data_IF_760157705118
#
_entry.id   IF_760157705118
#
_cell.length_a   1.000
_cell.length_b   1.000
_cell.length_c   1.000
_cell.angle_alpha   90.00
_cell.angle_beta   90.00
_cell.angle_gamma   90.00
#
_symmetry.space_group_name_H-M   'P 1'
#
loop_
_entity.id
_entity.type
_entity.pdbx_description
1 polymer ?
#
# COMPACT_ATOMS: atom_id res chain seq x y z
N UNK A 1 -23.32 -77.09 28.88
CA UNK A 1 -22.87 -76.59 28.07
C UNK A 1 -21.80 -76.76 27.35
N UNK A 2 -22.05 -76.80 26.09
CA UNK A 2 -20.77 -77.55 25.21
C UNK A 2 -19.49 -76.25 24.67
N UNK A 3 -18.66 -76.64 24.41
CA UNK A 3 -16.95 -76.17 24.11
C UNK A 3 -17.94 -75.07 22.79
N UNK A 4 -18.68 -75.55 21.97
CA UNK A 4 -19.38 -74.81 20.91
C UNK A 4 -19.95 -73.46 21.44
N UNK A 5 -20.95 -73.57 22.67
CA UNK A 5 -21.45 -72.54 23.08
C UNK A 5 -21.22 -71.27 23.82
N UNK A 6 -19.88 -71.60 24.20
CA UNK A 6 -18.81 -70.75 25.05
C UNK A 6 -17.76 -70.11 24.10
N UNK A 7 -17.20 -70.39 22.46
CA UNK A 7 -16.98 -70.15 21.61
C UNK A 7 -17.74 -69.05 21.07
N UNK A 8 -18.74 -69.51 20.73
CA UNK A 8 -19.72 -68.52 20.00
C UNK A 8 -20.13 -67.19 21.07
N UNK A 9 -20.51 -67.38 21.98
CA UNK A 9 -20.75 -66.07 23.10
C UNK A 9 -19.15 -65.38 23.24
N UNK A 10 -18.17 -66.08 23.04
CA UNK A 10 -16.98 -64.85 23.01
C UNK A 10 -17.17 -64.10 21.89
N UNK A 11 -17.39 -64.58 20.69
CA UNK A 11 -17.18 -64.03 19.49
C UNK A 11 -18.42 -62.97 19.14
N UNK A 12 -19.33 -63.07 19.46
CA UNK A 12 -20.52 -61.88 19.83
C UNK A 12 -20.01 -61.07 20.72
N UNK A 13 -19.54 -61.11 22.01
CA UNK A 13 -18.90 -60.23 22.46
C UNK A 13 -18.05 -59.09 22.35
N UNK A 14 -16.95 -59.70 21.47
CA UNK A 14 -15.45 -59.48 21.05
C UNK A 14 -15.96 -58.75 19.59
N UNK A 15 -16.93 -58.82 18.45
CA UNK A 15 -17.45 -58.26 17.39
C UNK A 15 -18.55 -56.91 17.82
N UNK A 16 -19.40 -57.11 19.28
CA UNK A 16 -20.00 -56.31 19.90
C UNK A 16 -19.11 -55.08 20.52
N UNK A 17 -18.03 -55.54 21.05
CA UNK A 17 -17.01 -54.69 21.76
C UNK A 17 -16.12 -53.82 20.64
N UNK A 18 -15.65 -54.32 19.35
CA UNK A 18 -15.22 -54.16 17.79
C UNK A 18 -16.23 -53.18 17.46
N UNK A 19 -17.19 -53.22 17.22
CA UNK A 19 -18.28 -52.62 16.76
C UNK A 19 -18.21 -50.82 17.34
N UNK A 20 -18.23 -50.84 18.93
CA UNK A 20 -18.59 -50.47 19.69
C UNK A 20 -17.36 -48.88 19.78
N UNK A 21 -15.86 -49.53 19.63
CA UNK A 21 -15.22 -49.10 19.12
C UNK A 21 -14.70 -48.30 18.02
N UNK A 22 -15.69 -48.67 16.88
CA UNK A 22 -15.32 -48.32 15.87
C UNK A 22 -16.36 -47.02 15.32
N UNK A 23 -17.51 -46.87 16.30
CA UNK A 23 -18.07 -45.71 15.97
C UNK A 23 -17.67 -44.56 16.86
N UNK A 24 -16.58 -44.70 17.92
CA UNK A 24 -16.32 -43.85 18.86
C UNK A 24 -15.28 -43.14 18.30
N UNK A 25 -14.45 -43.19 17.08
CA UNK A 25 -13.22 -43.05 16.27
C UNK A 25 -13.35 -42.31 15.21
N UNK A 26 -14.63 -42.37 14.44
CA UNK A 26 -15.64 -41.89 13.22
C UNK A 26 -16.22 -40.57 13.35
N UNK A 27 -16.15 -39.94 14.44
CA UNK A 27 -17.27 -38.70 14.74
C UNK A 27 -15.88 -37.86 15.94
N UNK A 28 -14.85 -38.48 15.87
CA UNK A 28 -13.86 -37.27 16.52
C UNK A 28 -13.07 -37.17 14.94
N UNK A 29 -12.83 -37.79 14.55
CA UNK A 29 -12.03 -37.30 12.93
C UNK A 29 -12.51 -36.35 12.04
N UNK A 30 -13.88 -35.94 11.94
CA UNK A 30 -14.77 -35.19 10.70
C UNK A 30 -14.49 -34.03 11.73
N UNK A 31 -14.19 -33.57 13.15
CA UNK A 31 -14.70 -32.19 13.84
C UNK A 31 -13.03 -31.64 13.22
N UNK A 32 -12.01 -31.96 13.38
CA UNK A 32 -10.69 -31.42 13.12
C UNK A 32 -10.35 -30.45 12.02
N UNK A 33 -10.76 -30.88 10.91
CA UNK A 33 -10.78 -30.05 9.17
C UNK A 33 -11.44 -29.11 9.01
N UNK A 34 -11.95 -28.43 9.90
CA UNK A 34 -13.12 -27.34 9.78
C UNK A 34 -12.62 -26.00 10.25
N UNK A 35 -11.34 -26.29 11.01
CA UNK A 35 -11.15 -24.68 11.16
C UNK A 35 -10.00 -23.70 11.15
N UNK A 36 -9.26 -24.52 9.81
CA UNK A 36 -8.15 -23.87 9.49
C UNK A 36 -8.50 -22.82 8.40
N UNK A 37 -9.54 -22.38 8.23
CA UNK A 37 -9.76 -21.41 7.16
C UNK A 37 -9.92 -20.08 7.88
N UNK A 38 -8.99 -19.52 8.72
CA UNK A 38 -9.22 -18.03 9.51
C UNK A 38 -8.37 -17.31 7.48
N UNK A 39 -9.26 -16.62 7.25
CA UNK A 39 -8.87 -15.74 6.29
C UNK A 39 -8.00 -15.61 7.17
N UNK A 40 -6.37 -15.26 6.69
CA UNK A 40 -5.48 -14.52 7.16
C UNK A 40 -6.53 -13.17 7.50
N UNK A 41 -6.03 -12.28 8.45
CA UNK A 41 -6.57 -10.93 8.61
C UNK A 41 -5.99 -10.05 7.43
N UNK A 42 -7.06 -9.53 6.99
CA UNK A 42 -7.00 -8.75 5.91
C UNK A 42 -6.46 -7.70 6.36
N UNK A 43 -5.13 -7.32 6.47
CA UNK A 43 -4.55 -6.13 6.87
C UNK A 43 -4.88 -5.22 6.94
N UNK A 44 -5.34 -4.69 7.97
CA UNK A 44 -6.41 -3.56 8.26
C UNK A 44 -5.69 -2.28 7.14
N UNK A 45 -6.07 -2.07 5.74
CA UNK A 45 -5.92 -1.56 4.76
C UNK A 45 -6.61 -0.07 5.08
N UNK A 46 -5.83 0.65 5.80
CA UNK A 46 -5.98 1.88 6.10
C UNK A 46 -6.34 2.30 5.11
N UNK A 47 -7.17 2.96 4.02
CA UNK A 47 -7.45 4.12 3.43
C UNK A 47 -7.07 5.61 3.50
N UNK A 48 -6.26 6.55 2.80
CA UNK A 48 -6.12 7.64 3.27
C UNK A 48 -6.63 8.83 2.20
N UNK A 49 -7.18 9.47 2.13
CA UNK A 49 -7.74 10.79 1.59
C UNK A 49 -6.36 11.24 0.79
N UNK A 50 -6.08 11.42 0.04
CA UNK A 50 -5.37 12.85 -0.74
C UNK A 50 -6.20 13.94 -0.65
N UNK A 51 -5.17 15.23 0.24
CA UNK A 51 -6.36 16.36 0.59
C UNK A 51 -6.19 17.39 -0.60
N UNK A 52 -4.87 16.98 -1.37
CA UNK A 52 -5.60 17.90 -2.95
C UNK A 52 -6.50 18.20 -3.56
N UNK A 53 -7.54 16.90 -2.73
CA UNK A 53 -8.96 16.35 -3.76
C UNK A 53 -9.76 17.56 -3.45
N UNK A 54 -9.43 17.90 -2.27
CA UNK A 54 -10.22 19.38 -1.34
C UNK A 54 -10.06 20.04 -0.91
N UNK A 55 -8.96 20.90 -1.84
CA UNK A 55 -7.96 22.04 -2.30
C UNK A 55 -9.11 23.29 -2.36
N UNK A 56 -10.34 23.02 -2.94
CA UNK A 56 -11.35 23.92 -3.67
C UNK A 56 -12.22 24.13 -2.63
N UNK A 57 -12.53 23.92 -1.75
CA UNK A 57 -13.49 23.47 -0.59
C UNK A 57 -13.05 23.86 0.74
N UNK A 58 -13.29 24.94 1.17
CA UNK A 58 -13.62 26.00 2.21
C UNK A 58 -12.20 26.16 3.03
N UNK A 59 -12.33 26.21 4.59
CA UNK A 59 -11.27 26.23 5.74
C UNK A 59 -10.50 24.29 5.16
N UNK A 60 -9.22 24.19 6.00
CA UNK A 60 -9.14 23.09 6.63
C UNK A 60 -9.80 21.80 7.48
N UNK A 61 -10.07 22.82 8.32
CA UNK A 61 -11.48 22.26 9.31
C UNK A 61 -12.27 21.63 8.49
N UNK A 62 -13.07 22.38 7.58
CA UNK A 62 -14.36 22.05 6.96
C UNK A 62 -13.84 20.50 5.89
N UNK A 63 -12.33 20.71 5.60
CA UNK A 63 -11.75 19.40 4.43
C UNK A 63 -12.08 18.60 5.42
N UNK A 64 -11.46 18.30 6.64
CA UNK A 64 -11.32 17.77 7.83
C UNK A 64 -12.39 17.09 8.56
N UNK A 65 -13.38 17.91 8.79
CA UNK A 65 -14.94 17.12 8.91
C UNK A 65 -15.54 16.62 7.68
N UNK A 66 -15.31 17.07 6.11
CA UNK A 66 -15.72 16.01 5.28
C UNK A 66 -14.93 14.81 5.30
N UNK A 67 -13.77 14.75 5.28
CA UNK A 67 -12.95 13.65 5.27
C UNK A 67 -13.26 12.03 6.40
N UNK A 68 -13.81 12.71 7.77
CA UNK A 68 -13.96 12.44 8.19
C UNK A 68 -15.66 11.63 8.61
N UNK A 69 -16.34 12.23 7.79
CA UNK A 69 -17.41 12.27 7.60
C UNK A 69 -17.61 11.11 6.71
N UNK A 70 -17.19 11.31 5.21
CA UNK A 70 -17.15 10.46 4.25
C UNK A 70 -16.60 9.09 4.79
N UNK A 71 -16.14 8.64 6.16
CA UNK A 71 -15.75 7.05 6.64
C UNK A 71 -13.74 7.18 6.49
N UNK A 72 -13.14 8.13 5.76
CA UNK A 72 -11.43 7.96 6.22
C UNK A 72 -11.24 8.41 7.61
N UNK A 73 -10.09 7.47 7.83
CA UNK A 73 -9.17 7.77 9.57
C UNK A 73 -8.14 8.56 9.35
N UNK A 74 -7.84 8.60 7.30
CA UNK A 74 -6.40 8.88 7.44
C UNK A 74 -6.22 9.79 6.30
N UNK A 75 -5.04 10.58 6.13
CA UNK A 75 -4.98 11.63 5.17
C UNK A 75 -3.49 11.51 4.71
N UNK A 76 -3.50 12.11 3.19
CA UNK A 76 -2.00 12.18 2.96
C UNK A 76 -2.12 13.78 2.83
N UNK A 77 -0.91 14.50 3.34
CA UNK A 77 -1.37 16.01 3.22
C UNK A 77 -0.64 16.54 1.95
N UNK A 78 -1.07 18.02 1.75
CA UNK A 78 -0.05 18.46 1.03
C UNK A 78 0.40 19.48 1.70
N UNK A 79 2.36 19.39 1.77
CA UNK A 79 2.92 20.07 2.10
C UNK A 79 2.57 20.54 4.05
N UNK A 80 2.49 21.68 4.41
CA UNK A 80 1.74 21.89 5.92
C UNK A 80 0.30 22.24 6.01
N UNK A 81 -0.39 22.14 4.54
CA UNK A 81 -1.56 22.56 5.08
C UNK A 81 -1.91 24.02 4.58
N UNK A 82 -0.54 24.75 4.61
CA UNK A 82 -0.80 26.46 5.12
C UNK A 82 -1.15 26.53 6.15
N UNK A 83 -0.92 25.71 7.27
CA UNK A 83 -1.10 25.96 9.07
C UNK A 83 -0.12 25.64 9.79
N UNK A 84 0.01 25.93 11.00
CA UNK A 84 1.31 25.79 12.08
C UNK A 84 1.34 24.41 12.20
N UNK A 85 1.92 24.04 12.57
CA UNK A 85 2.09 22.38 13.31
C UNK A 85 0.89 21.85 14.34
N UNK A 86 1.08 23.17 15.50
CA UNK A 86 0.05 23.05 16.35
C UNK A 86 -1.27 22.97 16.18
N UNK A 87 -1.81 23.66 15.23
CA UNK A 87 -3.17 23.96 14.59
C UNK A 87 -3.53 22.83 13.63
N UNK A 88 -2.46 22.04 12.79
CA UNK A 88 -2.47 20.83 12.22
C UNK A 88 -2.82 19.58 13.47
N UNK A 89 -2.04 19.07 14.23
CA UNK A 89 -2.05 18.72 15.56
C UNK A 89 -3.38 18.54 15.94
N UNK A 90 -3.74 19.51 16.82
CA UNK A 90 -4.95 20.18 17.02
C UNK A 90 -6.63 19.14 15.99
N UNK A 91 -6.56 19.91 14.74
CA UNK A 91 -7.29 19.89 13.88
C UNK A 91 -7.41 17.84 13.65
N UNK A 92 -6.47 17.25 13.03
CA UNK A 92 -5.87 15.98 13.22
C UNK A 92 -7.05 14.98 14.29
N UNK A 93 -6.19 15.63 15.37
CA UNK A 93 -6.75 14.79 16.74
C UNK A 93 -8.62 15.31 17.01
N UNK A 94 -8.73 16.31 16.65
CA UNK A 94 -10.06 16.76 16.75
C UNK A 94 -11.42 15.70 15.73
N UNK A 95 -10.97 15.31 14.60
CA UNK A 95 -11.47 15.05 13.90
C UNK A 95 -10.93 13.12 13.57
N UNK A 96 -10.31 12.58 14.48
CA UNK A 96 -9.27 11.50 14.83
C UNK A 96 -9.17 11.02 13.28
N UNK A 97 -7.95 11.75 12.36
CA UNK A 97 -7.56 11.24 11.03
C UNK A 97 -5.91 11.18 11.53
N UNK A 98 -5.29 10.27 11.24
CA UNK A 98 -3.74 9.68 11.11
C UNK A 98 -3.10 10.22 9.67
N UNK A 99 -2.22 10.56 9.47
CA UNK A 99 -0.92 10.81 8.14
C UNK A 99 -0.29 10.10 8.16
N UNK A 100 -0.58 9.12 6.80
CA UNK A 100 0.11 8.40 6.27
C UNK A 100 1.41 8.81 5.32
N UNK A 101 0.99 9.80 4.91
CA UNK A 101 2.32 10.74 3.89
C UNK A 101 2.06 12.52 3.49
N UNK A 102 2.62 12.81 3.16
CA UNK A 102 2.98 14.24 2.71
C UNK A 102 2.96 14.46 1.55
N UNK A 103 2.45 15.15 0.47
CA UNK A 103 3.15 15.93 -0.88
C UNK A 103 4.27 16.73 -0.32
N UNK A 104 5.34 16.82 -0.99
CA UNK A 104 6.31 17.56 -0.58
C UNK A 104 7.40 18.01 -1.72
N UNK A 105 7.25 19.28 -2.21
CA UNK A 105 7.68 19.31 -3.36
C UNK A 105 9.66 19.21 -3.35
N UNK A 106 9.79 18.85 -4.87
CA UNK A 106 11.34 18.66 -4.41
C UNK A 106 12.07 19.54 -4.61
N UNK A 107 11.55 20.86 -4.49
CA UNK A 107 12.59 22.06 -3.99
C UNK A 107 12.51 22.17 -2.39
N UNK A 108 11.65 21.81 -1.41
CA UNK A 108 11.51 22.29 -0.82
C UNK A 108 12.45 20.94 0.01
N UNK A 109 12.63 19.68 -0.30
CA UNK A 109 13.47 18.50 -0.19
C UNK A 109 15.19 19.30 -0.73
N UNK A 110 15.39 19.85 -1.44
CA UNK A 110 16.73 20.36 -2.27
C UNK A 110 16.76 21.76 -1.00
N UNK A 111 15.97 22.55 -0.65
CA UNK A 111 16.82 23.69 0.14
C UNK A 111 16.38 23.62 1.35
N UNK A 112 15.01 23.16 2.19
CA UNK A 112 14.69 23.34 3.26
C UNK A 112 14.51 21.68 3.85
N UNK A 113 15.24 20.84 3.55
CA UNK A 113 15.19 19.76 4.23
C UNK A 113 14.90 19.43 5.83
N UNK A 114 15.78 19.96 6.40
CA UNK A 114 15.98 20.29 7.80
C UNK A 114 14.56 20.14 8.64
N UNK A 115 14.14 21.63 7.77
CA UNK A 115 12.51 22.49 8.39
C UNK A 115 11.35 21.28 7.44
N UNK A 116 11.81 20.49 6.63
CA UNK A 116 10.43 20.02 6.35
C UNK A 116 10.49 18.26 7.33
N UNK A 117 11.98 17.89 7.62
CA UNK A 117 11.64 16.69 8.52
C UNK A 117 11.39 16.70 9.92
N UNK A 118 11.82 18.55 10.26
CA UNK A 118 10.99 18.53 11.86
C UNK A 118 9.59 18.64 11.74
N UNK A 119 9.26 19.38 10.65
CA UNK A 119 7.99 19.47 10.53
C UNK A 119 7.03 18.00 10.59
N UNK A 120 7.38 17.40 9.38
CA UNK A 120 6.61 16.02 9.01
C UNK A 120 6.83 15.31 10.60
N UNK A 121 7.80 14.74 11.39
CA UNK A 121 8.13 14.70 12.40
C UNK A 121 7.31 14.69 13.67
N UNK A 122 6.77 15.71 13.64
CA UNK A 122 5.77 16.71 14.88
C UNK A 122 4.45 16.46 14.17
N UNK A 123 4.53 16.34 13.49
CA UNK A 123 2.98 16.12 12.95
C UNK A 123 2.59 14.32 12.36
N UNK A 124 3.72 13.69 13.27
CA UNK A 124 3.57 12.41 12.91
C UNK A 124 4.07 11.21 11.61
N UNK A 125 3.85 12.28 10.82
CA UNK A 125 4.33 11.68 9.31
C UNK A 125 5.93 11.40 9.44
N UNK A 126 6.12 10.21 8.78
CA UNK A 126 7.29 9.52 8.51
C UNK A 126 8.17 9.45 6.89
N UNK A 127 6.63 9.78 6.09
CA UNK A 127 6.73 9.25 4.37
C UNK A 127 6.67 10.40 3.66
N UNK A 128 7.82 10.73 3.27
CA UNK A 128 7.31 12.10 2.19
C UNK A 128 7.44 11.62 0.61
N UNK A 129 6.56 12.32 -0.26
CA UNK A 129 6.35 11.70 -1.49
C UNK A 129 6.46 13.16 -2.33
N UNK A 130 7.30 12.87 -3.41
CA UNK A 130 7.64 14.27 -4.32
C UNK A 130 6.37 13.58 -5.47
N UNK A 131 6.03 14.48 -5.26
CA UNK A 131 4.18 14.47 -5.94
C UNK A 131 4.39 15.25 -7.80
N UNK A 132 5.29 16.08 -7.81
CA UNK A 132 5.25 16.16 -9.20
C UNK A 132 6.70 17.21 -9.40
N UNK A 133 6.97 17.49 -10.73
CA UNK A 133 8.10 18.13 -11.58
C UNK A 133 7.58 19.53 -11.53
N UNK A 134 7.97 20.26 -11.53
CA UNK A 134 7.82 21.86 -12.18
C UNK A 134 8.55 21.46 -13.34
N UNK A 135 8.08 22.18 -15.04
CA UNK A 135 8.18 21.88 -15.99
C UNK A 135 10.01 22.58 -16.36
N UNK A 136 10.44 22.74 -15.61
CA UNK A 136 12.69 23.67 -15.85
C UNK A 136 12.88 22.11 -15.35
N UNK A 137 11.96 21.33 -14.53
CA UNK A 137 13.07 20.73 -13.77
C UNK A 137 12.59 19.05 -14.22
N UNK A 138 12.04 18.81 -15.73
CA UNK A 138 11.61 17.52 -15.83
C UNK A 138 12.61 17.06 -17.38
N UNK A 139 13.34 15.93 -16.85
CA UNK A 139 14.18 15.70 -18.29
C UNK A 139 14.43 14.91 -19.44
N UNK A 140 14.49 15.83 -20.37
CA UNK A 140 13.99 15.57 -21.90
C UNK A 140 15.01 14.31 -22.75
N UNK A 141 15.70 13.50 -21.50
CA UNK A 141 17.06 12.18 -21.99
C UNK A 141 16.95 11.70 -21.14
N UNK A 142 17.26 10.22 -21.07
CA UNK A 142 17.31 9.17 -20.52
C UNK A 142 18.71 9.43 -19.45
N UNK A 143 19.60 10.29 -19.65
CA UNK A 143 20.72 11.10 -18.56
C UNK A 143 20.25 11.55 -17.75
N UNK A 144 19.28 12.43 -18.24
CA UNK A 144 18.80 13.28 -17.06
C UNK A 144 17.71 12.51 -15.88
N UNK A 145 17.08 11.66 -16.70
CA UNK A 145 15.91 10.80 -15.82
C UNK A 145 16.97 10.08 -14.42
N UNK A 146 18.17 9.62 -15.03
CA UNK A 146 19.18 8.61 -14.07
C UNK A 146 19.57 9.43 -13.03
N UNK A 147 20.18 11.11 -13.54
CA UNK A 147 20.66 11.68 -12.42
C UNK A 147 19.59 12.06 -11.71
N UNK A 148 18.35 12.44 -12.02
CA UNK A 148 16.85 12.93 -10.94
C UNK A 148 17.13 11.90 -10.10
N UNK A 149 17.03 10.40 -10.48
CA UNK A 149 17.38 9.47 -9.81
C UNK A 149 18.35 9.31 -8.91
N UNK A 150 19.63 9.37 -8.94
CA UNK A 150 20.37 9.39 -8.49
C UNK A 150 20.45 10.54 -7.49
N UNK A 151 19.56 11.70 -7.91
CA UNK A 151 19.58 12.86 -6.39
C UNK A 151 18.39 12.14 -5.88
N UNK A 152 17.26 11.77 -5.94
CA UNK A 152 15.82 11.04 -5.31
C UNK A 152 16.84 9.70 -3.94
N UNK A 153 17.61 9.14 -4.95
CA UNK A 153 18.72 8.52 -4.36
C UNK A 153 19.49 8.68 -3.15
N UNK A 154 20.12 9.87 -3.43
CA UNK A 154 20.71 10.67 -2.20
C UNK A 154 20.07 11.12 -1.16
N UNK A 155 18.67 11.78 -1.61
CA UNK A 155 17.78 12.27 -0.69
C UNK A 155 17.10 11.54 0.48
N UNK A 156 16.54 10.39 -0.45
CA UNK A 156 16.32 9.32 0.18
C UNK A 156 16.69 8.42 1.47
N UNK A 157 18.36 8.30 1.16
CA UNK A 157 19.15 7.71 2.05
C UNK A 157 19.54 9.01 3.43
N UNK A 158 19.62 10.37 3.08
CA UNK A 158 19.30 10.96 4.23
C UNK A 158 18.29 11.27 5.17
N UNK A 159 16.64 10.48 3.91
CA UNK A 159 15.60 10.73 5.14
C UNK A 159 15.92 9.34 5.65
N UNK A 160 16.37 8.29 5.38
CA UNK A 160 16.48 7.06 6.04
C UNK A 160 17.21 7.55 7.71
N UNK A 161 18.38 8.00 7.38
CA UNK A 161 18.84 8.35 8.79
C UNK A 161 17.96 8.84 9.79
N UNK A 162 16.77 9.61 9.25
CA UNK A 162 15.87 10.01 10.11
C UNK A 162 14.85 9.51 10.96
N UNK A 163 14.91 8.39 10.37
CA UNK A 163 13.58 7.69 10.19
C UNK A 163 12.87 7.61 9.62
N UNK A 164 12.89 8.74 8.14
CA UNK A 164 12.03 8.56 7.37
C UNK A 164 11.88 7.92 5.93
N UNK A 165 10.78 7.53 5.24
CA UNK A 165 11.02 7.36 3.56
C UNK A 165 10.78 8.57 2.86
N UNK A 166 11.45 8.02 1.49
CA UNK A 166 11.07 9.09 0.19
C UNK A 166 10.17 7.99 -0.21
N UNK A 167 8.89 8.75 -1.22
CA UNK A 167 8.38 8.16 -2.50
C UNK A 167 8.38 8.89 -3.30
N UNK A 168 8.20 8.54 -4.50
CA UNK A 168 8.09 9.35 -6.07
C UNK A 168 6.35 9.58 -6.09
N UNK A 169 5.43 10.07 -7.00
CA UNK A 169 4.52 9.91 -7.48
C UNK A 169 4.33 10.40 -8.90
N UNK A 170 3.69 9.21 -9.67
CA UNK A 170 4.42 9.71 -10.92
C UNK A 170 3.07 10.05 -11.79
N UNK A 171 3.22 11.09 -12.95
CA UNK A 171 2.20 11.55 -13.50
C UNK A 171 2.61 10.89 -15.48
N UNK A 172 1.70 11.39 -15.87
CA UNK A 172 2.15 11.29 -17.55
C UNK A 172 3.18 11.05 -18.17
N UNK A 173 4.15 12.58 -17.76
CA UNK A 173 5.21 12.96 -18.43
C UNK A 173 6.63 11.90 -18.12
N UNK A 174 6.65 11.37 -17.04
CA UNK A 174 7.38 9.90 -16.57
C UNK A 174 7.41 9.16 -17.78
N UNK A 175 6.19 8.94 -18.52
CA UNK A 175 5.57 7.45 -18.75
C UNK A 175 6.31 7.62 -20.74
N UNK A 176 6.70 8.85 -21.37
CA UNK A 176 7.82 9.12 -22.00
C UNK A 176 9.19 8.05 -21.86
N UNK A 177 8.98 7.12 -22.96
CA UNK A 177 10.32 6.54 -23.68
C UNK A 177 11.36 7.17 -24.48
N UNK A 178 12.65 6.86 -23.85
CA UNK A 178 13.77 7.31 -23.46
C UNK A 178 14.55 5.94 -23.97
N UNK A 179 15.66 5.63 -25.50
CA UNK A 179 15.71 4.57 -25.35
C UNK A 179 15.37 3.12 -25.21
N UNK A 180 13.99 2.81 -25.26
CA UNK A 180 13.63 1.91 -24.91
C UNK A 180 12.81 1.84 -23.35
N UNK A 181 13.15 2.17 -22.67
CA UNK A 181 12.47 2.41 -21.15
C UNK A 181 11.60 4.28 -21.02
N UNK A 182 11.18 3.87 -19.74
CA UNK A 182 10.09 5.03 -19.91
C UNK A 182 10.91 5.95 -18.82
N UNK A 183 11.09 7.36 -19.17
CA UNK A 183 11.54 8.10 -17.76
C UNK A 183 11.16 7.48 -15.98
N UNK A 184 9.91 6.97 -15.83
CA UNK A 184 10.33 6.33 -14.59
C UNK A 184 10.98 5.54 -14.31
N UNK A 185 11.43 4.58 -15.36
CA UNK A 185 12.23 3.26 -15.76
C UNK A 185 13.47 3.68 -15.26
N UNK A 186 14.32 4.91 -15.76
CA UNK A 186 15.69 5.27 -16.05
C UNK A 186 15.72 5.78 -14.04
N UNK A 187 14.37 6.78 -13.41
CA UNK A 187 15.09 6.95 -12.67
C UNK A 187 14.83 6.34 -11.25
N UNK A 188 14.25 4.99 -11.29
CA UNK A 188 13.84 3.71 -10.46
C UNK A 188 14.87 2.86 -10.68
N UNK A 189 15.59 2.92 -11.92
CA UNK A 189 17.07 2.12 -12.03
C UNK A 189 18.13 2.71 -11.25
N UNK A 190 18.06 3.71 -11.28
CA UNK A 190 18.89 5.03 -10.87
C UNK A 190 18.99 4.67 -9.15
N UNK A 191 18.33 3.87 -8.14
CA UNK A 191 17.73 4.18 -7.14
C UNK A 191 17.76 2.72 -6.64
N UNK A 192 17.65 2.75 -5.13
CA UNK A 192 18.15 1.74 -4.30
C UNK A 192 16.67 1.38 -3.51
N UNK A 193 16.13 0.48 -3.40
CA UNK A 193 15.25 -0.11 -3.00
C UNK A 193 14.74 0.27 -1.20
N UNK A 194 15.82 0.37 -0.70
CA UNK A 194 15.86 1.19 0.64
C UNK A 194 15.46 2.49 0.74
N UNK A 195 16.11 3.60 -0.32
CA UNK A 195 16.16 4.96 -0.67
C UNK A 195 14.84 5.25 -0.96
N UNK A 196 14.56 4.83 -1.63
CA UNK A 196 13.30 5.67 -2.70
C UNK A 196 12.10 4.30 -2.76
N UNK A 197 10.46 5.00 -2.66
CA UNK A 197 9.66 4.05 -2.68
C UNK A 197 8.87 4.96 -3.90
N UNK A 198 7.90 4.62 -4.30
CA UNK A 198 6.63 4.33 -5.51
C UNK A 198 5.42 4.79 -4.66
N UNK A 199 4.77 5.62 -5.23
CA UNK A 199 3.45 6.00 -4.94
C UNK A 199 2.14 5.96 -6.64
N UNK A 200 2.34 5.02 -7.05
CA UNK A 200 1.98 4.63 -8.32
C UNK A 200 0.73 5.22 -8.62
N UNK A 201 0.41 6.30 -9.23
CA UNK A 201 -1.12 6.69 -10.14
C UNK A 201 -1.32 5.94 -11.61
N UNK A 202 -2.06 4.81 -11.45
CA UNK A 202 -2.79 4.53 -12.33
C UNK A 202 -3.05 5.01 -13.27
N UNK A 203 -3.96 6.03 -12.92
CA UNK A 203 -4.76 7.17 -14.31
C UNK A 203 -3.81 7.38 -14.73
N UNK A 204 -2.50 8.50 -13.98
CA UNK A 204 -1.46 8.78 -14.81
C UNK A 204 -0.30 8.15 -15.79
N UNK A 205 -0.56 6.44 -15.33
CA UNK A 205 0.08 5.70 -16.01
C UNK A 205 -0.64 5.59 -17.68
N UNK A 206 -2.20 5.20 -16.83
CA UNK A 206 -2.42 4.77 -18.60
C UNK A 206 -2.49 6.31 -19.37
N UNK A 207 -3.02 7.49 -18.80
CA UNK A 207 -3.07 8.91 -19.54
C UNK A 207 -1.63 8.84 -20.45
N UNK A 208 -0.62 8.43 -19.50
CA UNK A 208 0.93 8.35 -20.70
C UNK A 208 0.90 7.03 -21.54
N UNK A 209 0.17 6.39 -21.95
CA UNK A 209 -0.07 5.19 -22.69
C UNK A 209 0.89 3.78 -22.15
N UNK A 210 0.66 3.48 -20.62
CA UNK A 210 1.60 2.31 -20.71
C UNK A 210 0.56 1.62 -19.68
N UNK A 211 0.93 0.51 -18.98
CA UNK A 211 -0.17 -0.33 -18.71
C UNK A 211 0.33 -0.09 -16.93
N UNK A 212 -0.63 0.46 -16.26
CA UNK A 212 -0.64 0.18 -14.85
C UNK A 212 0.03 -1.05 -14.20
N UNK A 213 -0.82 -2.16 -14.06
CA UNK A 213 -0.48 -3.47 -13.67
C UNK A 213 0.67 -3.76 -14.37
N UNK A 214 1.00 -3.86 -15.55
CA UNK A 214 2.34 -4.40 -16.00
C UNK A 214 3.85 -3.24 -15.56
N UNK A 215 3.35 -1.92 -15.50
CA UNK A 215 4.37 -1.35 -14.31
C UNK A 215 4.78 -1.81 -13.02
N UNK A 216 3.28 -2.10 -12.17
CA UNK A 216 3.63 -2.26 -10.82
C UNK A 216 3.99 -3.52 -10.63
N UNK A 217 3.98 -5.07 -11.44
CA UNK A 217 4.52 -5.84 -11.29
C UNK A 217 5.70 -5.50 -11.85
N UNK A 218 6.56 -4.57 -12.40
CA UNK A 218 7.81 -4.71 -13.25
C UNK A 218 8.81 -4.13 -11.72
N UNK A 219 7.97 -2.78 -11.22
CA UNK A 219 8.72 -2.53 -10.47
C UNK A 219 9.58 -2.80 -9.45
N UNK A 220 10.40 -2.95 -8.97
CA UNK A 220 11.48 -3.77 -7.99
C UNK A 220 11.55 -2.68 -6.61
N UNK A 221 10.68 -1.84 -6.25
CA UNK A 221 10.31 -0.97 -5.52
C UNK A 221 9.43 -0.71 -4.77
N UNK A 222 9.18 -0.80 -3.34
CA UNK A 222 7.63 -1.21 -2.76
C UNK A 222 7.04 0.18 -2.92
N UNK A 223 5.36 -0.01 -3.55
CA UNK A 223 4.59 0.74 -3.45
C UNK A 223 4.04 1.16 -2.60
N UNK A 224 3.75 2.40 -1.76
CA UNK A 224 3.09 2.88 -0.56
C UNK A 224 1.52 2.48 -0.87
N UNK A 225 1.06 1.89 0.20
CA UNK A 225 2.09 1.55 1.39
C UNK A 225 2.35 0.31 1.84
N UNK A 226 2.81 -0.38 1.13
CA UNK A 226 3.63 -1.96 1.36
C UNK A 226 4.83 -1.50 1.90
N UNK A 227 4.32 -2.10 3.35
CA UNK A 227 5.69 -2.54 3.98
C UNK A 227 6.29 -3.84 4.12
N UNK A 228 7.02 -4.31 4.29
CA UNK A 228 8.13 -4.99 3.42
C UNK A 228 7.88 -6.80 3.67
N UNK A 229 8.50 -7.27 2.62
CA UNK A 229 8.61 -8.46 1.55
C UNK A 229 7.73 -9.63 2.41
N UNK A 230 6.86 -10.64 1.83
CA UNK A 230 6.28 -11.83 2.00
C UNK A 230 4.78 -12.17 1.06
N UNK A 231 3.97 -10.57 0.45
CA UNK A 231 3.25 -11.17 0.16
C UNK A 231 3.26 -10.50 -1.54
N UNK A 232 2.40 -11.16 -2.38
CA UNK A 232 2.16 -10.19 -3.79
C UNK A 232 1.67 -9.30 -4.04
N UNK A 233 2.52 -7.89 -4.66
CA UNK A 233 2.37 -6.63 -4.41
C UNK A 233 0.81 -6.42 -5.23
N UNK A 234 0.11 -5.55 -4.11
CA UNK A 234 -1.19 -5.09 -4.09
C UNK A 234 -0.61 -3.73 -3.90
N UNK A 235 -0.41 -3.23 -5.07
CA UNK A 235 -0.01 -1.34 -4.85
C UNK A 235 -1.48 -0.96 -4.92
N UNK A 236 -1.19 0.12 -4.48
CA UNK A 236 -2.17 0.92 -3.97
C UNK A 236 -2.04 2.39 -5.43
N UNK A 237 -3.37 2.40 -5.95
CA UNK A 237 -3.99 3.55 -7.12
C UNK A 237 -4.64 4.84 -6.76
N UNK A 238 -3.81 6.07 -6.82
CA UNK A 238 -4.97 6.90 -6.52
C UNK A 238 -6.10 6.75 -8.16
N UNK A 239 -7.05 6.68 -6.76
CA UNK A 239 -8.39 6.78 -8.18
C UNK A 239 -8.79 7.80 -8.33
N UNK A 240 -9.20 8.46 -9.49
CA UNK A 240 -9.75 9.42 -9.93
C UNK A 240 -10.92 9.08 -10.48
N UNK A 241 -12.27 9.48 -9.77
CA UNK A 241 -13.45 8.93 -9.92
C UNK A 241 -14.11 9.35 -11.23
N UNK A 242 -13.38 9.03 -12.81
CA UNK A 242 -13.85 9.34 -13.55
C UNK A 242 -13.93 7.62 -14.27
N UNK A 243 -15.13 6.96 -14.49
CA UNK A 243 -15.97 6.28 -15.06
C UNK A 243 -15.38 5.18 -16.44
N UNK A 244 -14.14 4.61 -15.61
CA UNK A 244 -13.13 3.85 -16.82
C UNK A 244 -12.98 2.10 -16.28
N UNK A 245 -13.40 1.19 -17.05
CA UNK A 245 -13.63 -0.07 -16.73
C UNK A 245 -12.39 -1.23 -15.95
N UNK A 246 -11.22 0.24 -15.91
CA UNK A 246 -9.61 -0.52 -14.89
C UNK A 246 -10.38 -0.28 -13.48
N UNK A 247 -11.17 0.41 -12.93
CA UNK A 247 -11.51 0.54 -11.47
C UNK A 247 -11.98 -1.21 -11.01
N UNK A 248 -12.52 -2.06 -11.89
CA UNK A 248 -12.77 -3.02 -11.89
C UNK A 248 -12.02 -3.96 -11.84
N UNK A 249 -10.79 -3.53 -12.43
CA UNK A 249 -9.85 -4.61 -12.43
C UNK A 249 -8.47 -4.65 -11.27
N UNK A 250 -8.74 -3.46 -10.66
CA UNK A 250 -7.99 -3.40 -9.12
C UNK A 250 -8.49 -3.86 -8.32
N UNK A 251 -9.99 -4.24 -8.53
CA UNK A 251 -10.58 -5.29 -7.30
C UNK A 251 -11.01 -6.54 -7.72
N UNK A 252 -10.79 -6.67 -8.76
CA UNK A 252 -10.71 -8.26 -9.52
C UNK A 252 -9.31 -8.69 -9.55
N UNK A 253 -8.51 -8.77 -9.28
CA UNK A 253 -6.69 -9.15 -8.97
C UNK A 253 -7.05 -10.57 -8.06
N UNK A 254 -8.14 -10.37 -7.35
CA UNK A 254 -8.81 -11.55 -5.84
C UNK A 254 -9.93 -12.47 -6.88
N UNK A 255 -9.49 -13.29 -7.34
CA UNK A 255 -9.61 -14.39 -8.04
C UNK A 255 -9.92 -14.68 -9.40
N UNK A 256 -8.46 -15.69 -9.70
CA UNK A 256 -8.42 -16.59 -11.05
C UNK A 256 -7.99 -17.96 -10.42
N UNK A 257 -8.53 -18.95 -9.85
CA UNK A 257 -8.55 -20.38 -9.61
C UNK A 257 -9.52 -20.75 -10.20
N UNK A 258 -9.33 -21.04 -11.83
CA UNK A 258 -9.80 -22.14 -12.34
C UNK A 258 -8.63 -22.60 -13.21
#
# INVERSE_FOLDING_TARGET
MSSHEFITINKEIAMRVLKKMALATLVAGCVLNATALLAAPAADRQIALQMYTLRNVGTLEQQFFLTQSAGFSAVELVGDQGVSRDELNRLLKKYNLTVTSAHVQLEALRRQLPETIAFNRAVGNKVLVVPYLQPADRPTNARGWQKLGEELNALGARLRKEGMRLAYHNHDFEMKKYQGKTGLEWLVDATRPNNLALEIDAAWVSRGGQDPVRLIKRTRIGCLPCTPKTTPVSGYATMNATSRPWARACWLGVKSSR
#
